data_IF_504781660298
#
_entry.id   IF_504781660298
#
_cell.length_a   1.000
_cell.length_b   1.000
_cell.length_c   1.000
_cell.angle_alpha   90.00
_cell.angle_beta   90.00
_cell.angle_gamma   90.00
#
_symmetry.space_group_name_H-M   'P 1'
#
loop_
_entity.id
_entity.type
_entity.pdbx_description
1 polymer ?
#
# COMPACT_ATOMS: atom_id res chain seq x y z
N UNK A 1 -28.90 29.67 9.91
CA UNK A 1 -28.10 28.37 9.54
C UNK A 1 -28.22 27.44 10.54
N UNK A 2 -28.49 26.04 10.37
CA UNK A 2 -28.69 25.36 11.21
C UNK A 2 -27.11 24.86 11.00
N UNK A 3 -26.55 24.78 12.53
CA UNK A 3 -24.99 24.15 12.70
C UNK A 3 -25.06 22.59 12.42
N UNK A 4 -24.13 21.97 11.97
CA UNK A 4 -24.17 20.73 12.19
C UNK A 4 -24.48 20.07 13.06
N UNK A 5 -24.13 20.37 14.17
CA UNK A 5 -24.45 19.80 15.70
C UNK A 5 -26.50 19.46 15.53
N UNK A 6 -26.63 20.89 14.97
CA UNK A 6 -28.22 20.82 14.64
C UNK A 6 -28.53 19.52 13.99
N UNK A 7 -28.09 19.60 12.93
CA UNK A 7 -28.52 18.77 11.71
C UNK A 7 -28.03 17.14 12.13
N UNK A 8 -27.21 16.90 12.64
CA UNK A 8 -26.85 15.45 13.11
C UNK A 8 -27.76 15.06 14.25
N UNK A 9 -28.46 16.42 15.06
CA UNK A 9 -29.37 15.34 16.52
C UNK A 9 -30.60 15.37 15.72
N UNK A 10 -31.10 16.19 14.77
CA UNK A 10 -32.52 16.01 14.42
C UNK A 10 -32.75 14.60 13.29
N UNK A 11 -31.00 14.28 12.95
CA UNK A 11 -31.39 12.95 11.81
C UNK A 11 -31.13 11.69 13.48
N UNK A 12 -30.39 11.87 14.22
CA UNK A 12 -30.57 10.48 15.35
C UNK A 12 -31.53 10.51 16.08
N UNK A 13 -32.63 11.68 16.28
CA UNK A 13 -33.84 11.81 16.72
C UNK A 13 -34.58 10.86 16.21
N UNK A 14 -34.73 11.11 14.68
CA UNK A 14 -34.95 10.11 13.48
C UNK A 14 -34.72 8.42 13.22
N UNK A 15 -33.85 8.15 14.05
CA UNK A 15 -33.18 6.82 14.28
C UNK A 15 -34.12 5.87 15.42
N UNK A 16 -34.57 5.09 14.81
CA UNK A 16 -35.01 4.23 16.01
C UNK A 16 -33.59 3.45 16.90
N UNK A 17 -33.86 3.02 18.31
CA UNK A 17 -33.11 2.49 19.13
C UNK A 17 -31.91 1.61 18.63
N UNK A 18 -32.96 0.03 17.64
CA UNK A 18 -31.71 -0.99 17.49
C UNK A 18 -31.06 -0.11 16.19
N UNK A 19 -31.24 1.18 15.41
CA UNK A 19 -30.84 1.41 14.39
C UNK A 19 -29.78 2.70 14.75
N UNK A 20 -29.57 3.05 15.70
CA UNK A 20 -29.28 4.01 16.42
C UNK A 20 -27.75 3.33 17.19
N UNK A 21 -28.03 2.10 17.76
CA UNK A 21 -27.21 1.18 18.22
C UNK A 21 -26.28 0.74 16.92
N UNK A 22 -26.61 0.05 16.13
CA UNK A 22 -25.90 -0.19 14.99
C UNK A 22 -25.16 0.86 13.95
N UNK A 23 -25.36 2.62 14.11
CA UNK A 23 -24.81 3.29 14.05
C UNK A 23 -23.93 4.04 14.60
N UNK A 24 -23.91 3.34 16.12
CA UNK A 24 -22.66 3.66 17.02
C UNK A 24 -21.77 2.49 16.82
N UNK A 25 -22.40 1.16 16.49
CA UNK A 25 -21.30 -0.08 15.87
C UNK A 25 -20.59 0.72 15.13
N UNK A 26 -21.30 1.08 13.79
CA UNK A 26 -20.03 1.76 12.87
C UNK A 26 -18.91 2.38 12.93
N UNK A 27 -19.33 3.46 13.84
CA UNK A 27 -18.84 4.15 14.46
C UNK A 27 -17.52 4.32 15.03
N UNK A 28 -17.30 2.78 15.63
CA UNK A 28 -16.35 1.93 16.47
C UNK A 28 -15.41 1.55 15.44
N UNK A 29 -15.67 1.14 14.20
CA UNK A 29 -14.57 -0.19 13.52
C UNK A 29 -14.11 0.75 12.03
N UNK A 30 -12.96 -0.13 11.43
CA UNK A 30 -12.68 0.08 10.32
C UNK A 30 -13.50 -0.04 9.08
N UNK A 31 -15.15 -0.22 9.16
CA UNK A 31 -15.91 -0.63 7.93
C UNK A 31 -15.98 0.55 7.07
N UNK A 32 -15.57 2.20 7.54
CA UNK A 32 -15.39 2.87 6.57
C UNK A 32 -14.55 3.57 6.53
N UNK A 33 -13.58 3.03 6.65
CA UNK A 33 -11.67 3.98 6.54
C UNK A 33 -11.88 4.94 7.29
N UNK A 34 -12.34 5.11 8.52
CA UNK A 34 -12.25 6.46 9.13
C UNK A 34 -11.41 5.58 10.55
N UNK A 35 -10.92 7.02 11.30
CA UNK A 35 -10.24 6.76 12.74
C UNK A 35 -11.41 6.32 13.60
N UNK A 36 -11.98 5.10 14.17
CA UNK A 36 -13.24 4.63 14.75
C UNK A 36 -13.06 5.56 15.90
N UNK A 37 -14.25 5.67 16.50
CA UNK A 37 -13.94 6.49 18.25
C UNK A 37 -14.20 5.20 18.90
N UNK A 38 -13.43 5.30 19.92
CA UNK A 38 -12.90 4.43 21.37
C UNK A 38 -14.86 3.57 21.38
N UNK A 39 -15.02 2.47 21.30
CA UNK A 39 -15.86 2.16 21.61
C UNK A 39 -16.48 1.99 23.39
N UNK A 40 -15.63 2.02 23.93
CA UNK A 40 -16.16 2.26 25.62
C UNK A 40 -16.57 3.89 25.56
N UNK A 41 -16.54 4.43 24.90
CA UNK A 41 -17.28 5.90 24.97
C UNK A 41 -18.40 5.83 24.30
N UNK A 42 -18.63 5.12 22.88
CA UNK A 42 -20.24 5.27 22.19
C UNK A 42 -20.79 4.18 23.49
N UNK A 43 -20.17 3.31 23.87
CA UNK A 43 -21.50 2.41 24.05
C UNK A 43 -22.08 2.56 25.15
N UNK A 44 -21.94 4.03 26.21
CA UNK A 44 -22.18 4.47 27.23
C UNK A 44 -23.34 6.03 26.53
N UNK A 45 -22.96 6.64 25.45
CA UNK A 45 -23.22 7.55 25.21
C UNK A 45 -24.48 7.40 24.39
N UNK A 46 -25.87 8.55 24.81
CA UNK A 46 -26.76 9.13 24.23
C UNK A 46 -26.71 9.50 22.94
N UNK A 47 -28.01 10.10 22.30
CA UNK A 47 -27.88 10.87 21.22
C UNK A 47 -27.06 12.23 20.76
N UNK A 48 -27.30 12.65 22.39
CA UNK A 48 -26.38 14.18 21.95
C UNK A 48 -24.98 13.69 22.47
N UNK A 49 -24.88 12.89 23.29
CA UNK A 49 -23.26 12.60 23.50
C UNK A 49 -22.58 11.89 22.52
N UNK A 50 -23.37 11.55 21.76
CA UNK A 50 -22.71 11.14 20.27
C UNK A 50 -22.09 11.83 19.27
N UNK A 51 -23.41 12.97 18.99
CA UNK A 51 -23.15 13.96 18.23
C UNK A 51 -21.45 14.72 18.57
N UNK A 52 -21.57 15.08 20.02
CA UNK A 52 -20.34 15.82 20.87
C UNK A 52 -19.16 14.88 20.80
N UNK A 53 -19.20 13.48 20.78
CA UNK A 53 -18.24 12.79 20.67
C UNK A 53 -17.71 13.08 18.67
N UNK A 54 -18.81 13.13 17.95
CA UNK A 54 -18.49 12.94 16.62
C UNK A 54 -17.90 14.44 15.66
N UNK A 55 -18.42 15.39 16.34
CA UNK A 55 -17.78 17.14 15.77
C UNK A 55 -16.18 16.64 16.14
N UNK A 56 -15.91 16.84 17.61
CA UNK A 56 -14.39 17.12 17.62
C UNK A 56 -13.33 16.22 17.08
N UNK A 57 -13.58 14.66 17.15
CA UNK A 57 -13.17 13.74 16.06
C UNK A 57 -13.09 13.62 14.41
N UNK A 58 -14.32 13.94 14.08
CA UNK A 58 -14.79 14.37 12.30
C UNK A 58 -14.62 15.28 11.94
N UNK A 59 -14.40 16.70 12.59
CA UNK A 59 -14.69 17.96 12.27
C UNK A 59 -15.56 17.95 11.36
N UNK A 60 -14.87 18.75 10.30
CA UNK A 60 -15.63 18.97 8.73
C UNK A 60 -16.34 18.01 8.06
N UNK A 61 -15.59 16.47 8.54
CA UNK A 61 -16.13 15.57 7.79
C UNK A 61 -17.02 14.89 8.56
N UNK A 62 -17.50 15.52 9.69
CA UNK A 62 -19.04 14.67 10.49
C UNK A 62 -19.97 14.50 10.01
N UNK A 63 -20.42 15.24 8.68
CA UNK A 63 -22.02 15.29 8.25
C UNK A 63 -21.79 14.07 7.05
N UNK A 64 -20.15 13.49 6.31
CA UNK A 64 -19.70 12.53 5.13
C UNK A 64 -20.12 11.59 5.91
N UNK A 65 -19.18 11.55 7.24
CA UNK A 65 -19.37 10.24 8.11
C UNK A 65 -20.76 9.61 8.30
N UNK A 66 -21.02 10.55 9.36
CA UNK A 66 -22.99 10.16 8.84
C UNK A 66 -23.86 9.56 8.12
N UNK A 67 -23.29 10.40 6.89
CA UNK A 67 -24.14 9.88 5.51
C UNK A 67 -23.35 8.55 5.09
N UNK A 68 -22.32 8.35 5.38
CA UNK A 68 -21.89 6.80 4.75
C UNK A 68 -22.03 5.75 5.56
N UNK A 69 -21.97 6.38 7.14
CA UNK A 69 -23.18 5.47 7.95
C UNK A 69 -24.39 5.61 7.81
N UNK A 70 -25.30 6.16 7.52
CA UNK A 70 -26.56 6.00 7.15
C UNK A 70 -26.81 5.19 5.80
N UNK A 71 -25.81 5.01 4.87
CA UNK A 71 -25.80 3.81 3.99
C UNK A 71 -26.03 3.13 4.30
N UNK A 72 -25.16 2.38 5.50
CA UNK A 72 -24.71 0.98 6.09
C UNK A 72 -26.26 0.56 6.59
N UNK A 73 -26.65 1.10 7.44
CA UNK A 73 -27.87 1.01 7.96
C UNK A 73 -29.45 1.31 7.01
N UNK A 74 -29.32 0.62 6.04
CA UNK A 74 -30.32 0.98 4.96
C UNK A 74 -31.08 2.30 4.92
N UNK A 75 -30.69 3.44 5.72
CA UNK A 75 -31.48 4.51 5.87
C UNK A 75 -30.87 5.63 4.91
N UNK A 76 -31.53 5.29 3.54
CA UNK A 76 -31.32 6.31 2.19
C UNK A 76 -32.12 7.52 1.84
N UNK A 77 -33.44 7.54 2.88
CA UNK A 77 -34.73 8.90 3.07
C UNK A 77 -33.54 9.58 4.11
N UNK A 78 -32.94 9.16 5.13
CA UNK A 78 -32.00 10.40 5.75
C UNK A 78 -30.60 11.14 5.15
N UNK A 79 -30.39 10.09 4.26
CA UNK A 79 -29.25 10.48 3.18
C UNK A 79 -29.62 11.42 1.88
N UNK A 80 -30.88 11.65 1.66
CA UNK A 80 -31.55 12.96 1.03
C UNK A 80 -31.80 13.63 1.58
N UNK A 81 -31.80 14.12 2.85
CA UNK A 81 -32.31 14.59 3.75
C UNK A 81 -31.16 15.40 4.32
N UNK A 82 -30.26 15.14 4.36
CA UNK A 82 -28.41 15.26 4.89
C UNK A 82 -28.16 16.40 3.81
N UNK A 83 -28.59 16.25 2.78
CA UNK A 83 -27.52 16.52 1.66
C UNK A 83 -28.18 17.87 0.90
N UNK A 84 -29.93 18.46 1.25
CA UNK A 84 -30.54 19.40 1.24
C UNK A 84 -30.60 19.52 1.86
N UNK A 85 -29.80 20.03 3.19
CA UNK A 85 -29.97 20.84 4.40
C UNK A 85 -28.07 21.31 4.27
N UNK A 86 -27.35 20.86 3.10
CA UNK A 86 -25.99 21.60 2.58
C UNK A 86 -25.92 22.18 1.92
N UNK A 87 -26.72 22.29 0.93
CA UNK A 87 -27.00 23.17 -0.26
C UNK A 87 -27.52 24.65 -0.62
N UNK A 88 -27.95 25.11 0.37
CA UNK A 88 -28.25 26.96 0.51
C UNK A 88 -26.85 27.49 0.92
N UNK A 89 -26.04 27.58 -0.38
CA UNK A 89 -25.80 28.86 -1.23
C UNK A 89 -25.20 28.84 -1.94
N UNK A 90 -25.67 30.13 -2.46
CA UNK A 90 -25.49 30.41 -3.72
C UNK A 90 -24.86 31.13 -4.44
N UNK A 91 -24.18 31.78 -5.61
CA UNK A 91 -23.77 33.58 -5.88
C UNK A 91 -22.52 34.12 -5.83
N UNK A 92 -22.21 34.53 -7.19
CA UNK A 92 -21.14 34.59 -8.12
C UNK A 92 -20.69 36.02 -7.50
N UNK A 93 -19.64 36.30 -8.30
CA UNK A 93 -18.84 38.09 -8.52
C UNK A 93 -17.94 37.91 -9.44
N UNK A 94 -17.58 38.23 -10.34
CA UNK A 94 -16.53 38.55 -11.87
C UNK A 94 -16.16 40.19 -10.98
N UNK A 95 -14.87 40.01 -11.09
CA UNK A 95 -14.10 41.66 -10.67
C UNK A 95 -12.46 41.46 -11.34
N UNK A 96 -12.30 42.43 -11.97
CA UNK A 96 -11.13 42.44 -13.18
C UNK A 96 -9.77 42.73 -12.57
N UNK A 97 -8.79 42.12 -12.73
CA UNK A 97 -7.15 42.42 -12.69
C UNK A 97 -7.58 43.73 -13.26
N UNK A 98 -5.57 44.24 -12.72
CA UNK A 98 -4.46 44.20 -13.70
C UNK A 98 -3.66 44.65 -12.80
N UNK A 99 -2.34 44.19 -12.91
CA UNK A 99 -1.19 44.64 -12.94
C UNK A 99 -0.19 45.22 -11.48
N UNK A 100 0.71 44.63 -11.14
CA UNK A 100 2.52 44.34 -11.99
C UNK A 100 3.15 43.92 -11.04
N UNK A 101 4.06 42.98 -11.61
CA UNK A 101 5.31 42.90 -11.89
C UNK A 101 6.51 43.12 -10.06
N UNK A 102 7.18 41.55 -11.06
CA UNK A 102 8.89 41.37 -10.17
C UNK A 102 9.26 40.41 -10.89
N UNK A 103 9.77 40.23 -11.77
CA UNK A 103 11.03 39.73 -12.18
C UNK A 103 12.06 38.86 -11.28
N UNK A 104 12.90 37.64 -11.07
CA UNK A 104 12.86 36.78 -11.97
C UNK A 104 13.78 35.58 -11.63
N UNK A 105 13.77 34.13 -11.15
CA UNK A 105 15.08 33.23 -11.61
C UNK A 105 14.54 32.18 -12.13
N UNK A 106 14.87 32.41 -13.34
CA UNK A 106 15.41 31.35 -14.41
C UNK A 106 16.12 30.12 -14.53
N UNK A 107 16.37 28.80 -14.24
CA UNK A 107 16.28 27.46 -14.74
C UNK A 107 15.53 26.49 -14.48
N UNK A 108 14.28 26.23 -14.82
CA UNK A 108 13.80 25.13 -14.92
C UNK A 108 12.34 25.30 -16.03
N UNK A 109 13.50 25.36 -17.19
CA UNK A 109 12.99 25.35 -18.71
C UNK A 109 12.09 23.92 -18.63
N UNK A 110 10.72 23.69 -18.39
CA UNK A 110 9.39 23.33 -19.20
C UNK A 110 10.09 23.20 -20.50
N UNK A 111 10.48 21.82 -20.89
CA UNK A 111 10.39 21.23 -22.32
C UNK A 111 10.05 19.57 -22.04
N UNK A 112 9.55 18.61 -22.57
CA UNK A 112 8.34 18.93 -23.32
C UNK A 112 7.66 17.78 -22.96
N UNK A 113 6.04 17.92 -22.53
CA UNK A 113 4.98 17.10 -22.40
C UNK A 113 5.10 16.34 -23.45
N UNK A 114 4.94 14.80 -23.40
CA UNK A 114 4.56 13.72 -24.35
C UNK A 114 4.10 11.98 -23.33
N UNK A 115 3.52 12.48 -22.23
CA UNK A 115 2.10 11.22 -22.07
C UNK A 115 1.16 11.65 -22.07
N UNK A 116 -0.03 11.31 -23.24
CA UNK A 116 -1.26 11.75 -23.05
C UNK A 116 -2.06 10.49 -22.05
N UNK A 117 -3.32 10.68 -21.35
CA UNK A 117 -3.76 9.72 -20.85
C UNK A 117 -4.10 10.25 -19.57
N UNK A 118 -5.32 11.12 -19.08
CA UNK A 118 -5.31 11.36 -17.58
C UNK A 118 -5.75 10.29 -16.55
N UNK A 119 -4.11 10.90 -15.74
CA UNK A 119 -3.32 9.86 -14.40
C UNK A 119 -3.55 11.32 -13.33
N UNK A 120 -4.33 11.01 -12.55
CA UNK A 120 -3.86 12.00 -11.15
C UNK A 120 -2.19 11.96 -10.89
N UNK A 121 -1.88 13.03 -10.72
CA UNK A 121 -0.65 13.69 -10.62
C UNK A 121 -0.10 12.67 -9.06
N UNK A 122 1.02 11.02 -9.57
CA UNK A 122 1.57 10.87 -8.18
C UNK A 122 2.13 11.56 -7.34
N UNK A 123 2.43 11.39 -5.93
CA UNK A 123 2.79 12.36 -5.07
C UNK A 123 4.12 11.26 -4.10
N UNK A 124 5.31 12.33 -4.31
CA UNK A 124 6.01 11.15 -2.86
C UNK A 124 6.81 10.28 -3.68
N UNK A 125 7.38 9.32 -2.98
CA UNK A 125 7.72 8.09 -4.02
C UNK A 125 6.98 7.47 -4.95
N UNK A 126 5.72 7.74 -5.13
CA UNK A 126 5.05 6.92 -6.14
C UNK A 126 5.19 7.51 -7.48
N UNK A 127 6.12 8.66 -7.50
CA UNK A 127 6.22 9.28 -8.89
C UNK A 127 7.16 8.60 -9.21
N UNK A 128 7.74 7.69 -8.74
CA UNK A 128 8.95 6.75 -9.64
C UNK A 128 8.66 5.39 -9.78
N UNK A 129 7.47 5.04 -9.88
CA UNK A 129 6.68 3.83 -10.16
C UNK A 129 7.07 3.35 -11.31
N UNK A 130 7.80 1.78 -11.29
CA UNK A 130 8.12 1.23 -12.79
C UNK A 130 7.36 0.16 -12.48
N UNK A 131 6.77 -0.28 -14.53
CA UNK A 131 6.55 -1.92 -13.99
C UNK A 131 7.64 -2.72 -14.17
N UNK A 132 7.23 -3.83 -13.25
CA UNK A 132 8.06 -5.03 -13.17
C UNK A 132 7.28 -6.63 -14.22
N UNK A 133 8.31 -7.05 -14.65
CA UNK A 133 8.40 -8.22 -15.74
C UNK A 133 8.59 -9.22 -15.02
N UNK A 134 7.95 -10.35 -14.81
CA UNK A 134 8.59 -11.59 -14.33
C UNK A 134 9.31 -12.53 -15.29
N UNK A 135 10.52 -12.56 -14.60
CA UNK A 135 11.45 -13.28 -15.82
C UNK A 135 11.17 -14.77 -15.72
N UNK A 136 10.30 -15.62 -16.61
CA UNK A 136 10.16 -17.14 -17.05
C UNK A 136 11.13 -17.99 -16.77
N UNK A 137 12.88 -17.53 -17.74
CA UNK A 137 13.89 -18.18 -17.61
C UNK A 137 14.59 -18.02 -16.06
N UNK A 138 14.30 -17.19 -15.04
CA UNK A 138 15.05 -17.29 -13.55
C UNK A 138 14.52 -19.02 -12.72
N UNK A 139 12.66 -18.43 -13.17
CA UNK A 139 11.90 -19.34 -12.17
C UNK A 139 11.88 -20.78 -11.80
N UNK A 140 12.29 -20.97 -10.64
CA UNK A 140 12.10 -22.16 -10.00
C UNK A 140 11.47 -23.33 -10.53
N UNK A 141 11.26 -24.81 -10.29
CA UNK A 141 10.69 -25.39 -11.09
C UNK A 141 9.36 -25.90 -9.92
N UNK A 142 9.75 -25.39 -8.79
CA UNK A 142 8.48 -25.47 -7.91
C UNK A 142 7.83 -24.67 -8.01
N UNK A 143 7.88 -23.36 -8.84
CA UNK A 143 6.58 -22.03 -8.63
C UNK A 143 5.91 -21.82 -10.22
N UNK A 144 4.48 -21.29 -9.94
CA UNK A 144 4.12 -21.20 -10.72
C UNK A 144 3.42 -19.79 -10.73
N UNK A 145 3.67 -19.61 -12.19
CA UNK A 145 3.09 -17.98 -12.82
C UNK A 145 1.25 -18.04 -13.54
N UNK A 146 0.93 -16.89 -12.90
CA UNK A 146 -0.15 -16.88 -13.52
C UNK A 146 -1.09 -16.19 -13.55
N UNK A 147 -2.32 -15.54 -14.24
CA UNK A 147 -2.80 -14.49 -14.14
C UNK A 147 -1.80 -12.81 -15.01
N UNK A 148 -1.71 -13.84 -16.30
CA UNK A 148 -0.63 -13.12 -17.00
C UNK A 148 0.48 -12.76 -17.04
N UNK A 149 1.07 -14.01 -15.63
CA UNK A 149 2.46 -13.71 -15.46
C UNK A 149 2.57 -12.62 -14.23
N UNK A 150 1.31 -12.01 -13.99
CA UNK A 150 1.72 -10.87 -12.78
C UNK A 150 1.61 -11.89 -11.37
N UNK A 151 1.34 -13.19 -11.13
CA UNK A 151 1.18 -13.93 -10.00
C UNK A 151 2.03 -15.03 -10.09
N UNK A 152 3.01 -15.17 -9.44
CA UNK A 152 3.63 -16.19 -8.57
C UNK A 152 2.79 -17.41 -7.62
N UNK A 153 2.96 -18.32 -7.25
CA UNK A 153 2.56 -19.33 -6.45
C UNK A 153 3.29 -20.60 -5.92
N UNK A 154 3.55 -20.94 -4.65
CA UNK A 154 4.86 -22.06 -4.48
C UNK A 154 3.87 -23.13 -4.80
N UNK A 155 3.57 -24.33 -5.49
CA UNK A 155 3.15 -25.36 -5.48
C UNK A 155 3.50 -26.83 -4.96
N UNK A 156 4.45 -26.82 -3.75
CA UNK A 156 5.10 -28.15 -3.52
C UNK A 156 5.70 -28.60 -4.46
N UNK A 157 5.70 -30.01 -4.33
CA UNK A 157 6.16 -31.12 -4.94
C UNK A 157 5.81 -31.35 -6.50
N UNK A 158 5.24 -30.25 -6.84
CA UNK A 158 4.77 -30.39 -8.16
C UNK A 158 5.68 -29.69 -9.00
N UNK A 159 6.65 -30.05 -9.83
CA UNK A 159 7.65 -29.52 -10.53
C UNK A 159 7.10 -29.26 -11.67
N UNK A 160 6.63 -27.59 -12.44
CA UNK A 160 6.27 -26.89 -13.52
C UNK A 160 7.33 -27.39 -14.79
N UNK A 161 6.66 -27.54 -15.55
CA UNK A 161 7.79 -28.25 -17.21
C UNK A 161 7.79 -26.75 -17.97
N UNK A 162 8.85 -26.09 -16.93
CA UNK A 162 10.01 -25.04 -17.46
C UNK A 162 10.82 -26.15 -18.22
N UNK A 163 11.21 -25.26 -19.46
CA UNK A 163 12.35 -26.12 -20.19
C UNK A 163 13.74 -25.58 -19.11
N UNK A 164 14.87 -26.18 -19.11
CA UNK A 164 16.22 -26.17 -18.83
C UNK A 164 16.61 -24.95 -19.30
N UNK A 165 17.41 -23.76 -18.19
CA UNK A 165 17.84 -22.44 -18.79
C UNK A 165 19.21 -22.30 -17.64
N UNK A 166 20.35 -21.68 -18.20
CA UNK A 166 21.30 -21.66 -17.27
C UNK A 166 21.08 -20.54 -16.16
N UNK A 167 19.99 -19.27 -16.38
CA UNK A 167 19.57 -18.56 -15.31
C UNK A 167 18.52 -18.98 -14.11
N UNK A 168 18.58 -20.35 -14.78
CA UNK A 168 16.92 -20.78 -13.96
C UNK A 168 17.94 -21.41 -12.04
N UNK A 169 16.89 -20.41 -11.37
CA UNK A 169 16.82 -20.98 -9.89
C UNK A 169 16.87 -22.83 -9.79
N UNK A 170 17.64 -23.18 -9.07
CA UNK A 170 17.38 -24.86 -9.19
C UNK A 170 17.15 -25.22 -7.36
N UNK A 171 18.12 -24.42 -6.59
CA UNK A 171 17.90 -24.67 -4.62
C UNK A 171 17.06 -24.39 -4.13
N UNK A 172 16.54 -23.12 -4.52
CA UNK A 172 15.19 -22.19 -3.53
C UNK A 172 14.25 -21.97 -4.83
N UNK A 173 12.79 -22.12 -3.96
CA UNK A 173 11.95 -21.66 -4.74
C UNK A 173 12.27 -19.80 -4.89
N UNK A 174 12.59 -19.62 -5.68
CA UNK A 174 12.87 -18.12 -6.07
C UNK A 174 13.41 -17.86 -7.88
N UNK A 175 12.84 -16.55 -8.00
CA UNK A 175 12.91 -16.33 -9.46
C UNK A 175 13.27 -14.33 -9.14
N UNK A 176 13.81 -13.66 -10.25
CA UNK A 176 13.81 -12.44 -11.01
C UNK A 176 12.74 -11.82 -11.74
N UNK A 177 12.66 -10.82 -12.12
CA UNK A 177 12.00 -9.71 -12.98
C UNK A 177 13.36 -9.83 -14.24
N UNK A 178 13.27 -8.69 -14.81
CA UNK A 178 13.75 -8.85 -16.01
C UNK A 178 14.51 -7.75 -16.22
N UNK A 179 13.56 -5.74 -15.36
CA UNK A 179 14.45 -4.56 -16.02
C UNK A 179 15.38 -4.41 -14.46
N UNK A 180 16.18 -4.09 -15.30
CA UNK A 180 17.32 -3.52 -14.58
C UNK A 180 17.67 -2.19 -14.13
N UNK A 181 17.48 -2.27 -12.96
CA UNK A 181 16.83 -0.90 -11.57
C UNK A 181 18.20 -0.41 -11.92
N UNK A 182 18.01 0.67 -12.01
CA UNK A 182 19.84 1.83 -12.14
C UNK A 182 19.20 3.15 -11.67
N UNK A 183 18.10 3.19 -10.98
CA UNK A 183 17.96 4.97 -10.98
C UNK A 183 16.54 4.69 -9.37
N UNK A 184 16.16 5.56 -9.72
CA UNK A 184 14.63 6.01 -8.58
C UNK A 184 13.93 4.89 -8.72
N UNK A 185 13.17 3.54 -8.17
CA UNK A 185 12.32 2.90 -8.73
C UNK A 185 11.36 2.77 -7.63
N UNK A 186 10.32 2.38 -8.02
CA UNK A 186 8.86 2.06 -6.90
C UNK A 186 8.29 0.73 -7.35
N UNK A 187 7.79 0.07 -6.75
CA UNK A 187 7.04 -0.95 -7.47
C UNK A 187 6.18 -1.29 -5.78
N UNK A 188 4.96 -1.90 -6.04
CA UNK A 188 4.29 -2.62 -5.24
C UNK A 188 4.02 -4.34 -5.49
N UNK A 189 3.91 -4.93 -4.36
CA UNK A 189 3.86 -6.22 -4.18
C UNK A 189 2.75 -6.99 -3.48
N UNK A 190 1.43 -7.56 -3.68
CA UNK A 190 0.93 -8.21 -2.54
C UNK A 190 1.30 -9.28 -2.28
N UNK A 191 1.04 -10.17 -1.12
CA UNK A 191 2.17 -11.30 -0.74
C UNK A 191 1.08 -11.97 0.15
N UNK A 192 1.30 -13.25 0.38
CA UNK A 192 1.25 -14.20 1.26
C UNK A 192 1.77 -15.32 1.21
N UNK A 193 1.56 -16.44 2.76
CA UNK A 193 2.77 -16.94 3.38
C UNK A 193 4.03 -16.46 3.73
N UNK A 194 4.73 -17.29 3.69
CA UNK A 194 6.56 -16.78 3.69
C UNK A 194 6.82 -16.31 2.35
N UNK A 195 7.36 -14.87 2.14
CA UNK A 195 7.95 -14.57 0.94
C UNK A 195 8.48 -13.53 1.20
N UNK A 196 10.29 -13.64 0.51
CA UNK A 196 11.15 -12.99 0.39
C UNK A 196 10.84 -11.96 -0.54
N UNK A 197 11.32 -10.50 -0.44
CA UNK A 197 11.14 -9.62 -1.25
C UNK A 197 12.53 -8.87 -1.43
N UNK A 198 12.90 -9.25 -2.47
CA UNK A 198 14.53 -9.40 -2.70
C UNK A 198 15.05 -7.56 -4.40
N UNK A 199 15.98 -7.05 -3.72
CA UNK A 199 16.69 -6.61 -4.94
C UNK A 199 18.05 -7.53 -4.59
N UNK A 200 18.54 -7.99 -5.90
CA UNK A 200 20.18 -8.54 -5.72
C UNK A 200 20.80 -7.72 -7.44
N UNK A 201 21.88 -8.12 -7.35
CA UNK A 201 22.61 -8.29 -9.14
C UNK A 201 22.58 -9.75 -9.30
N UNK A 202 22.82 -9.20 -11.00
CA UNK A 202 22.82 -10.22 -11.97
C UNK A 202 23.26 -11.31 -11.55
N UNK A 203 24.28 -11.27 -10.93
CA UNK A 203 25.57 -12.42 -10.76
C UNK A 203 25.03 -13.54 -9.86
N UNK A 204 23.95 -13.50 -9.35
CA UNK A 204 23.63 -14.09 -7.64
C UNK A 204 23.84 -15.49 -8.34
N UNK A 205 24.34 -16.21 -7.57
CA UNK A 205 24.60 -17.60 -7.97
C UNK A 205 22.78 -18.37 -8.09
N UNK A 206 22.48 -18.64 -9.57
CA UNK A 206 21.40 -19.44 -9.38
C UNK A 206 21.50 -21.21 -8.88
N UNK A 207 23.00 -22.08 -8.51
CA UNK A 207 22.63 -23.21 -8.46
C UNK A 207 23.79 -23.27 -6.92
N UNK A 208 24.04 -24.15 -5.95
CA UNK A 208 24.85 -24.09 -5.32
C UNK A 208 24.23 -24.59 -3.80
N UNK A 209 24.81 -24.72 -3.04
CA UNK A 209 24.82 -24.92 -1.31
C UNK A 209 23.64 -24.04 -0.87
N UNK A 210 22.90 -24.59 -0.26
CA UNK A 210 21.77 -23.63 0.23
C UNK A 210 21.89 -21.84 0.64
N UNK A 211 23.40 -22.20 1.02
CA UNK A 211 23.35 -20.27 1.29
C UNK A 211 23.84 -19.52 0.21
N UNK A 212 24.38 -19.94 -0.51
CA UNK A 212 24.97 -18.99 -1.65
C UNK A 212 24.23 -17.93 -2.39
N UNK A 213 22.95 -18.72 -2.90
CA UNK A 213 21.89 -18.62 -4.21
C UNK A 213 20.58 -17.83 -3.42
N UNK A 214 20.37 -18.21 -2.13
CA UNK A 214 19.39 -17.60 -1.56
C UNK A 214 19.17 -16.18 -1.45
N UNK A 215 18.18 -15.36 -1.41
CA UNK A 215 18.33 -13.92 -1.00
C UNK A 215 18.03 -13.68 0.07
N UNK A 216 19.27 -12.43 0.47
CA UNK A 216 19.31 -12.14 1.62
C UNK A 216 20.94 -12.85 2.49
N UNK A 217 20.54 -14.12 1.93
CA UNK A 217 21.86 -15.01 2.54
C UNK A 217 23.08 -14.51 1.71
N UNK A 218 23.46 -13.90 1.09
CA UNK A 218 25.15 -13.64 0.40
C UNK A 218 25.33 -12.14 0.51
N UNK A 219 26.04 -12.01 -0.96
CA UNK A 219 26.58 -10.15 -0.60
C UNK A 219 25.85 -9.26 -1.73
N UNK A 220 25.14 -10.14 -2.43
CA UNK A 220 24.79 -9.77 -3.76
C UNK A 220 23.36 -9.40 -3.72
N UNK A 221 22.58 -9.80 -2.37
CA UNK A 221 21.27 -9.26 -2.22
C UNK A 221 20.73 -8.90 -1.07
N UNK A 222 20.20 -8.29 -1.15
CA UNK A 222 19.35 -7.41 -0.30
C UNK A 222 17.74 -7.70 -0.13
N UNK A 223 17.09 -8.31 1.26
CA UNK A 223 15.54 -8.83 1.53
C UNK A 223 15.04 -8.31 2.39
N UNK A 224 13.54 -8.04 2.20
CA UNK A 224 12.68 -8.22 3.21
C UNK A 224 11.54 -9.70 3.16
N UNK A 225 11.89 -10.03 4.22
CA UNK A 225 10.85 -11.37 5.05
C UNK A 225 9.91 -10.72 5.40
N UNK A 226 8.94 -12.21 4.58
CA UNK A 226 7.22 -11.25 4.99
C UNK A 226 6.96 -12.77 5.69
N UNK A 227 6.63 -12.65 6.86
CA UNK A 227 5.38 -14.12 7.55
C UNK A 227 4.64 -13.69 8.45
N UNK A 228 3.77 -14.13 8.80
CA UNK A 228 3.05 -14.11 9.54
C UNK A 228 3.29 -13.86 11.10
N UNK A 229 4.43 -13.88 11.42
CA UNK A 229 4.98 -13.29 12.82
C UNK A 229 6.06 -11.70 12.56
N UNK A 230 5.75 -11.43 11.03
CA UNK A 230 6.03 -10.05 11.06
C UNK A 230 6.78 -9.74 9.61
N UNK A 231 7.77 -9.00 10.18
CA UNK A 231 9.22 -8.95 8.92
C UNK A 231 10.51 -8.48 9.62
N UNK A 232 11.50 -9.38 8.75
CA UNK A 232 12.99 -9.51 9.00
C UNK A 232 13.29 -8.92 7.81
N UNK A 233 14.77 -8.23 8.07
CA UNK A 233 15.49 -7.86 6.73
C UNK A 233 16.86 -8.57 6.71
N UNK A 234 17.49 -9.30 5.76
CA UNK A 234 18.15 -9.75 5.56
C UNK A 234 19.88 -8.87 4.57
N UNK A 235 20.17 -9.73 4.68
CA UNK A 235 21.65 -9.02 4.13
C UNK A 235 23.15 -9.97 4.17
N UNK A 236 23.71 -10.64 3.51
CA UNK A 236 24.69 -11.26 3.96
C UNK A 236 25.03 -12.62 4.36
N UNK A 237 24.11 -13.57 4.88
CA UNK A 237 23.51 -13.97 6.00
C UNK A 237 23.34 -13.12 7.72
N UNK A 238 23.30 -11.68 7.45
CA UNK A 238 22.58 -11.20 8.74
C UNK A 238 21.15 -10.96 8.79
N UNK A 239 20.51 -11.32 9.10
CA UNK A 239 18.85 -11.45 9.95
C UNK A 239 19.22 -9.93 10.68
N UNK A 240 18.26 -9.12 10.74
CA UNK A 240 17.32 -8.26 12.02
C UNK A 240 15.91 -8.14 11.63
N UNK A 241 15.27 -8.77 12.46
CA UNK A 241 13.94 -8.53 13.30
C UNK A 241 13.68 -6.90 13.16
N UNK A 242 12.14 -6.26 12.50
CA UNK A 242 11.71 -5.42 12.03
C UNK A 242 10.87 -5.08 13.58
N UNK A 243 11.01 -5.08 14.30
CA UNK A 243 10.78 -4.26 15.83
C UNK A 243 9.09 -3.79 15.77
N UNK A 244 8.06 -4.15 14.86
CA UNK A 244 7.23 -3.60 14.97
C UNK A 244 5.96 -3.93 16.11
N UNK A 245 5.30 -2.54 16.56
CA UNK A 245 4.23 -2.34 17.70
C UNK A 245 2.88 -2.81 16.79
N UNK A 246 2.86 -3.16 16.20
CA UNK A 246 1.81 -3.62 15.80
C UNK A 246 1.88 -5.13 14.63
N UNK A 247 2.02 -6.18 15.65
CA UNK A 247 2.09 -7.47 15.09
C UNK A 247 0.55 -7.92 14.41
N UNK A 248 0.19 -7.30 13.34
CA UNK A 248 -0.67 -8.09 12.59
C UNK A 248 -0.38 -9.50 12.04
N UNK A 249 -0.73 -10.85 13.15
CA UNK A 249 -0.56 -11.49 12.65
C UNK A 249 -1.69 -12.26 11.68
N UNK A 250 -0.98 -11.79 10.37
CA UNK A 250 -1.76 -12.01 9.18
C UNK A 250 -0.82 -12.06 7.83
N UNK A 251 -0.70 -13.49 7.47
CA UNK A 251 -0.31 -13.88 6.56
C UNK A 251 -0.51 -13.80 5.68
N UNK A 252 -0.55 -12.17 5.51
CA UNK A 252 -0.99 -11.56 4.01
C UNK A 252 -0.58 -10.32 3.99
N UNK A 253 -0.31 -9.40 3.25
CA UNK A 253 0.02 -7.97 3.16
C UNK A 253 -0.24 -7.24 1.92
N UNK A 254 0.50 -5.96 1.79
CA UNK A 254 1.25 -6.08 0.70
C UNK A 254 2.24 -4.38 1.07
N UNK A 255 3.38 -4.68 -0.03
CA UNK A 255 4.48 -4.12 0.43
C UNK A 255 5.09 -2.99 -0.66
N UNK A 256 5.58 -1.84 -0.49
CA UNK A 256 6.30 -1.34 -1.32
C UNK A 256 7.74 -1.20 -1.56
N UNK A 257 8.12 -0.92 -2.21
CA UNK A 257 9.94 -1.32 -2.12
C UNK A 257 10.08 0.28 -3.19
N UNK A 258 10.81 0.77 -2.46
CA UNK A 258 11.76 1.91 -2.93
C UNK A 258 13.01 2.15 -3.03
N UNK A 259 14.01 2.04 -4.22
CA UNK A 259 14.99 1.96 -4.80
C UNK A 259 15.37 3.20 -5.03
N UNK A 260 16.90 3.85 -4.02
CA UNK A 260 17.61 5.08 -4.68
C UNK A 260 18.82 4.50 -4.71
N UNK A 261 18.99 4.04 -6.14
CA UNK A 261 20.18 3.27 -6.64
C UNK A 261 21.43 4.25 -6.55
N UNK A 262 21.65 5.51 -6.39
CA UNK A 262 22.67 6.82 -6.46
C UNK A 262 23.01 7.02 -5.16
N UNK A 263 21.78 7.20 -4.27
CA UNK A 263 21.78 7.57 -3.29
C UNK A 263 22.63 6.30 -2.10
N UNK A 264 22.15 4.98 -2.86
CA UNK A 264 22.57 3.69 -1.96
C UNK A 264 21.71 3.31 -0.97
N UNK A 265 20.54 3.54 -1.09
CA UNK A 265 19.54 3.28 -0.35
C UNK A 265 18.29 2.21 -0.72
N UNK A 266 17.53 1.82 0.08
CA UNK A 266 16.61 0.64 -0.32
C UNK A 266 15.51 1.09 1.44
N UNK A 267 14.68 1.04 0.57
CA UNK A 267 13.22 1.31 1.46
C UNK A 267 12.19 0.30 1.36
N UNK A 268 11.51 -0.13 2.23
CA UNK A 268 10.71 -0.98 2.24
C UNK A 268 9.41 -0.46 3.28
N UNK A 269 8.79 -0.26 2.55
CA UNK A 269 6.92 -0.22 3.53
C UNK A 269 5.66 -0.97 3.10
N UNK A 270 5.01 -1.06 4.56
CA UNK A 270 3.99 -1.47 4.38
C UNK A 270 2.68 -0.45 4.16
N UNK A 271 1.86 -1.37 3.43
CA UNK A 271 1.05 -0.38 2.36
C UNK A 271 -0.40 -0.54 3.13
N UNK A 272 -0.90 -0.02 3.72
CA UNK A 272 -2.31 -0.37 4.05
C UNK A 272 -3.10 -0.45 2.95
N UNK A 273 -3.98 -0.85 3.34
CA UNK A 273 -5.86 -0.52 2.16
C UNK A 273 -5.90 0.43 1.50
N UNK A 274 -5.12 1.47 2.93
CA UNK A 274 -5.60 3.14 2.04
C UNK A 274 -4.78 3.50 1.40
N UNK A 275 -3.76 2.93 0.91
CA UNK A 275 -2.43 3.48 0.00
C UNK A 275 -1.53 4.19 0.97
N UNK A 276 -1.79 4.04 2.06
CA UNK A 276 -0.82 4.46 3.00
C UNK A 276 0.42 3.76 3.16
N UNK A 277 1.46 4.43 3.18
CA UNK A 277 2.62 3.74 3.54
C UNK A 277 3.35 4.19 4.85
N UNK A 278 3.80 2.98 5.19
CA UNK A 278 4.33 2.62 6.94
C UNK A 278 5.71 2.33 6.26
N UNK A 279 6.76 3.24 6.78
CA UNK A 279 8.17 2.84 6.49
C UNK A 279 8.30 1.44 7.69
N UNK A 280 9.07 0.45 7.03
CA UNK A 280 9.30 -0.60 7.57
C UNK A 280 11.04 -0.52 7.98
N UNK A 281 11.64 -0.44 6.72
CA UNK A 281 13.24 -0.83 6.82
C UNK A 281 13.76 0.36 5.78
N UNK A 282 15.02 0.75 6.03
CA UNK A 282 15.98 1.09 4.70
C UNK A 282 17.44 0.27 5.29
N UNK A 283 17.84 -0.72 4.64
CA UNK A 283 18.87 -0.66 4.21
C UNK A 283 19.87 0.76 3.15
N UNK A 284 21.33 0.76 3.71
CA UNK A 284 21.96 0.98 3.05
C UNK A 284 23.10 0.52 2.70
N UNK A 285 23.77 0.67 1.14
CA UNK A 285 24.83 0.09 0.75
C UNK A 285 25.19 0.82 -0.85
N UNK A 286 26.60 0.47 -1.34
CA UNK A 286 26.93 0.97 -2.53
C UNK A 286 26.70 0.02 -3.30
N UNK A 287 25.45 0.35 -4.12
CA UNK A 287 25.39 -0.23 -5.84
C UNK A 287 26.36 -0.26 -6.28
N UNK A 288 26.74 -1.17 -6.95
CA UNK A 288 28.11 -0.84 -7.78
C UNK A 288 27.65 -1.39 -9.46
N UNK A 289 26.43 -2.35 -9.28
CA UNK A 289 25.92 -2.94 -10.64
C UNK A 289 24.58 -2.77 -10.61
N UNK A 290 23.40 -2.83 -11.71
CA UNK A 290 22.42 -2.78 -11.70
C UNK A 290 21.88 -3.86 -11.13
N UNK A 291 20.61 -3.26 -10.04
CA UNK A 291 19.80 -4.23 -9.59
C UNK A 291 18.80 -4.92 -10.34
N UNK A 292 18.16 -6.23 -9.82
CA UNK A 292 16.88 -7.17 -10.22
C UNK A 292 16.15 -6.67 -9.08
N UNK A 293 14.94 -6.79 -9.23
CA UNK A 293 13.71 -7.38 -7.99
C UNK A 293 13.72 -9.01 -8.64
N UNK A 294 13.80 -9.43 -6.85
CA UNK A 294 13.58 -10.85 -7.05
C UNK A 294 12.20 -11.36 -5.75
N UNK A 295 12.04 -12.46 -5.54
CA UNK A 295 10.96 -13.16 -5.02
C UNK A 295 11.41 -14.44 -4.79
N UNK A 296 11.29 -14.63 -3.13
CA UNK A 296 11.46 -15.77 -2.33
C UNK A 296 10.35 -16.25 -2.01
N UNK A 297 9.85 -17.73 -1.85
CA UNK A 297 8.75 -18.59 -1.23
C UNK A 297 8.98 -19.54 -0.25
N UNK A 298 8.88 -19.44 0.92
CA UNK A 298 9.43 -20.28 1.79
C UNK A 298 8.25 -21.28 2.08
N UNK A 299 7.00 -21.31 2.27
CA UNK A 299 6.04 -22.51 2.20
C UNK A 299 5.38 -22.44 1.18
N UNK A 300 4.67 -23.91 1.33
CA UNK A 300 3.77 -24.44 -0.21
C UNK A 300 2.33 -23.32 0.18
N UNK A 301 1.98 -23.22 -0.94
CA UNK A 301 0.74 -21.70 -1.28
C UNK A 301 1.14 -20.60 -1.05
N UNK A 302 2.08 -20.08 -0.48
CA UNK A 302 2.76 -19.11 -0.69
C UNK A 302 2.59 -18.45 -1.79
N UNK A 303 2.75 -17.29 -1.91
CA UNK A 303 2.38 -15.90 -3.25
C UNK A 303 2.92 -14.62 -3.41
N UNK A 304 3.48 -14.06 -4.40
CA UNK A 304 3.80 -12.70 -4.95
C UNK A 304 2.80 -12.58 -6.00
N UNK A 305 2.02 -11.34 -6.06
CA UNK A 305 1.51 -10.64 -7.11
C UNK A 305 1.92 -9.22 -7.33
N UNK A 306 2.29 -8.91 -8.69
CA UNK A 306 2.29 -7.53 -9.12
C UNK A 306 1.35 -6.53 -9.00
N UNK A 307 1.52 -5.66 -8.20
CA UNK A 307 0.37 -4.51 -8.30
C UNK A 307 0.93 -3.91 -9.39
N UNK A 308 -0.73 -3.49 -10.09
CA UNK A 308 -0.73 -2.35 -10.93
C UNK A 308 -0.82 -0.62 -10.63
N UNK A 309 0.12 -0.14 -10.99
CA UNK A 309 0.45 1.21 -10.65
C UNK A 309 -0.19 2.13 -11.69
#
# INVERSE_FOLDING_TARGET
MATPREVLLKTFKKLGEDEFKEFKWYLQGEVLEITGISKSKLEKADRGDTVDLMLPHYGMNTIEVTREVLKMIPRNDLVAELSESSSESSSDSEGENPLSAGLEDPLCSLETLRLDHGGKQRAGVKKYSCELTLDSNTVNICLKLSEDNRKVTRMGKKEQPYPDHPERFDSWAQLMCREALTGRCYWEVEWRGEVDIAVTYKGISRRGEREDCGFGSNDQSWSLDCSDEGYSVSHNNRETDISSSSSSSSSSGRVAVYLDHAAGSLSFYRVSSRDTLTHLHTLRATFTEPLYAGFGFGTDGASVSLCPL
#
